data_IF_890537053836
#
_entry.id   IF_890537053836
#
_cell.length_a   1.000
_cell.length_b   1.000
_cell.length_c   1.000
_cell.angle_alpha   90.00
_cell.angle_beta   90.00
_cell.angle_gamma   90.00
#
_symmetry.space_group_name_H-M   'P 1'
#
loop_
_entity.id
_entity.type
_entity.pdbx_description
1 polymer ?
#
# COMPACT_ATOMS: atom_id res chain seq x y z
N UNK A 1 -7.76 -7.78 22.09
CA UNK A 1 -6.42 -7.38 20.80
C UNK A 1 -7.48 -7.18 18.98
N UNK A 2 -7.02 -5.94 18.29
CA UNK A 2 -7.40 -5.04 17.71
C UNK A 2 -6.73 -5.62 16.11
N UNK A 3 -7.10 -5.91 14.87
CA UNK A 3 -6.98 -6.13 14.08
C UNK A 3 -7.66 -5.74 12.50
N UNK A 4 -6.48 -4.83 12.19
CA UNK A 4 -6.61 -4.07 10.35
C UNK A 4 -6.58 -5.48 9.59
N UNK A 5 -8.13 -5.94 8.68
CA UNK A 5 -7.38 -6.51 7.68
C UNK A 5 -7.97 -5.85 6.10
N UNK A 6 -6.81 -5.31 5.50
CA UNK A 6 -6.54 -5.07 4.31
C UNK A 6 -6.98 -6.32 3.31
N UNK A 7 -8.16 -5.72 2.18
CA UNK A 7 -8.42 -6.07 1.26
C UNK A 7 -7.45 -5.47 -0.24
N UNK A 8 -6.49 -6.38 -0.27
CA UNK A 8 -5.30 -6.13 -1.43
C UNK A 8 -5.88 -6.21 -2.91
N UNK A 9 -6.88 -5.67 -3.33
CA UNK A 9 -7.79 -5.36 -4.65
C UNK A 9 -8.67 -4.19 -4.73
N UNK A 10 -8.49 -3.80 -5.62
CA UNK A 10 -9.77 -2.85 -6.21
C UNK A 10 -10.99 -3.38 -6.46
N UNK A 11 -11.00 -4.52 -6.27
CA UNK A 11 -12.48 -5.14 -6.92
C UNK A 11 -13.51 -5.25 -5.25
N UNK A 12 -14.83 -4.41 -5.75
CA UNK A 12 -15.60 -4.48 -4.70
C UNK A 12 -16.15 -5.61 -4.26
N UNK A 13 -16.28 -6.68 -5.37
CA UNK A 13 -16.43 -7.47 -4.88
C UNK A 13 -15.54 -8.94 -5.11
N UNK A 14 -15.28 -9.33 -4.54
CA UNK A 14 -13.69 -10.14 -4.41
C UNK A 14 -14.06 -11.18 -3.14
N UNK A 15 -13.37 -12.46 -3.86
CA UNK A 15 -13.45 -13.56 -2.56
C UNK A 15 -11.97 -12.94 -1.09
N UNK A 16 -11.39 -12.10 -1.52
CA UNK A 16 -10.38 -11.61 -0.87
C UNK A 16 -11.41 -11.13 0.34
N UNK A 17 -12.41 -9.90 -0.31
CA UNK A 17 -13.35 -9.29 0.55
C UNK A 17 -14.81 -10.21 1.03
N UNK A 18 -14.85 -11.01 0.43
CA UNK A 18 -15.54 -12.24 1.31
C UNK A 18 -15.16 -13.05 2.62
N UNK A 19 -13.82 -13.30 2.27
CA UNK A 19 -12.62 -14.28 3.34
C UNK A 19 -12.94 -13.48 4.67
N UNK A 20 -12.08 -11.95 4.59
CA UNK A 20 -12.13 -11.23 5.51
C UNK A 20 -12.99 -10.72 6.39
N UNK A 21 -14.58 -10.54 5.55
CA UNK A 21 -15.48 -10.48 5.96
C UNK A 21 -16.14 -11.92 6.85
N UNK A 22 -15.61 -13.18 6.48
CA UNK A 22 -15.81 -14.49 7.14
C UNK A 22 -15.15 -14.40 8.29
N UNK A 23 -13.91 -14.17 8.50
CA UNK A 23 -12.41 -13.95 9.41
C UNK A 23 -13.79 -12.92 10.70
N UNK A 24 -13.61 -11.78 10.05
CA UNK A 24 -14.33 -10.65 11.28
C UNK A 24 -15.05 -11.61 11.56
N UNK A 25 -16.68 -11.92 11.16
CA UNK A 25 -17.60 -13.04 12.36
C UNK A 25 -16.96 -14.09 13.05
N UNK A 26 -16.06 -14.84 12.18
CA UNK A 26 -15.71 -16.26 12.77
C UNK A 26 -15.00 -15.85 13.99
N UNK A 27 -14.04 -14.72 14.12
CA UNK A 27 -12.97 -14.83 15.33
C UNK A 27 -13.40 -13.70 16.45
N UNK A 28 -14.84 -13.18 15.94
CA UNK A 28 -15.34 -11.95 16.93
C UNK A 28 -14.46 -12.09 18.39
N UNK A 29 -14.90 -13.47 19.27
CA UNK A 29 -14.90 -13.76 20.57
C UNK A 29 -13.05 -13.81 20.58
N UNK A 30 -12.40 -13.16 19.75
CA UNK A 30 -11.13 -13.24 19.93
C UNK A 30 -10.23 -12.03 19.66
N UNK A 31 -10.87 -11.45 18.09
CA UNK A 31 -9.88 -10.20 17.90
C UNK A 31 -11.17 -9.12 17.36
N UNK A 32 -11.03 -7.96 17.96
CA UNK A 32 -12.06 -7.12 16.52
C UNK A 32 -11.21 -6.55 15.52
N UNK A 33 -11.95 -7.70 14.43
CA UNK A 33 -11.25 -7.17 12.92
C UNK A 33 -11.77 -6.26 12.21
N UNK A 34 -11.30 -5.53 11.80
CA UNK A 34 -11.62 -4.16 10.89
C UNK A 34 -11.19 -4.38 9.61
N UNK A 35 -12.75 -4.64 8.54
CA UNK A 35 -12.04 -4.76 6.89
C UNK A 35 -12.20 -3.29 6.74
N UNK A 36 -10.92 -3.18 6.28
CA UNK A 36 -10.48 -2.42 5.08
C UNK A 36 -10.15 -2.45 3.75
N UNK A 37 -10.89 -1.76 2.72
CA UNK A 37 -10.70 -1.74 1.55
C UNK A 37 -9.27 -0.82 0.91
N UNK A 38 -8.89 -0.96 -0.18
CA UNK A 38 -7.94 -0.46 -0.72
C UNK A 38 -8.68 0.05 -2.24
N UNK A 39 -9.96 -0.21 -2.25
CA UNK A 39 -10.83 0.40 -3.36
C UNK A 39 -10.63 1.93 -3.39
N UNK A 40 -10.26 2.60 -4.19
CA UNK A 40 -10.39 3.93 -4.40
C UNK A 40 -8.98 5.14 -3.98
N UNK A 41 -8.29 3.94 -3.12
CA UNK A 41 -7.06 4.94 -3.04
C UNK A 41 -6.13 5.40 -4.05
N UNK A 42 -5.97 6.59 -4.10
CA UNK A 42 -4.58 7.08 -5.56
C UNK A 42 -3.70 6.22 -5.23
N UNK A 43 -3.13 6.44 -7.10
CA UNK A 43 -1.79 5.66 -6.84
C UNK A 43 -0.80 6.11 -6.25
N UNK A 44 0.35 5.83 -5.69
CA UNK A 44 1.46 6.40 -5.17
C UNK A 44 2.11 7.19 -6.31
N UNK A 45 2.43 8.41 -5.65
CA UNK A 45 2.90 9.51 -6.35
C UNK A 45 4.47 10.04 -5.75
N UNK A 46 5.49 9.41 -6.37
CA UNK A 46 6.62 10.42 -5.18
C UNK A 46 6.86 11.47 -5.64
N UNK A 47 6.45 12.40 -5.95
CA UNK A 47 6.13 14.07 -5.84
C UNK A 47 5.13 14.44 -5.45
N UNK A 48 4.20 13.86 -4.61
CA UNK A 48 3.18 14.57 -3.99
C UNK A 48 4.03 14.97 -2.48
N UNK A 49 3.11 16.11 -2.41
CA UNK A 49 3.69 16.97 -1.11
C UNK A 49 3.39 16.34 0.05
N UNK A 50 1.91 16.08 -0.45
CA UNK A 50 0.98 15.37 0.74
C UNK A 50 0.51 14.00 0.64
N UNK A 51 0.74 13.27 2.01
CA UNK A 51 -0.17 12.34 1.68
C UNK A 51 -1.67 12.26 1.50
N UNK A 52 -2.39 11.86 0.39
CA UNK A 52 -3.84 11.39 0.51
C UNK A 52 -4.56 11.16 1.82
N UNK A 53 -5.66 11.68 1.57
CA UNK A 53 -6.39 11.69 2.88
C UNK A 53 -7.19 10.01 3.27
N UNK A 54 -7.77 9.60 2.39
CA UNK A 54 -7.76 8.04 2.35
C UNK A 54 -6.83 7.03 2.48
N UNK A 55 -5.43 7.42 2.31
CA UNK A 55 -3.84 6.74 2.94
C UNK A 55 -4.04 6.98 4.01
N UNK A 56 -4.30 8.07 4.21
CA UNK A 56 -3.46 8.83 5.54
C UNK A 56 -4.58 8.36 6.83
N UNK A 57 -5.92 8.25 6.22
CA UNK A 57 -7.35 7.37 6.82
C UNK A 57 -6.74 5.75 7.21
N UNK A 58 -6.45 5.51 6.64
CA UNK A 58 -6.17 3.71 6.77
C UNK A 58 -4.38 3.43 7.78
N UNK A 59 -3.35 4.54 6.95
CA UNK A 59 -2.59 4.80 8.37
C UNK A 59 -2.72 5.04 9.45
N UNK A 60 -3.63 5.57 9.80
CA UNK A 60 -4.16 6.10 11.08
C UNK A 60 -4.78 4.91 11.61
N UNK A 61 -5.65 3.93 11.12
CA UNK A 61 -6.33 2.47 11.07
C UNK A 61 -5.13 1.12 11.77
N UNK A 62 -4.05 1.53 10.93
CA UNK A 62 -3.42 0.57 11.23
C UNK A 62 -1.85 0.62 12.36
N UNK A 63 -1.88 1.64 12.55
CA UNK A 63 -1.01 2.07 13.60
C UNK A 63 -1.89 2.14 15.20
N UNK A 64 -3.52 2.55 15.29
CA UNK A 64 -4.08 1.95 16.41
C UNK A 64 -4.52 0.23 16.64
N UNK A 65 -3.95 -0.42 15.12
CA UNK A 65 -4.09 -1.71 15.47
C UNK A 65 -2.68 -2.37 15.90
N UNK A 66 -3.54 -3.67 16.75
CA UNK A 66 -2.29 -4.48 17.29
C UNK A 66 -1.35 -5.78 16.11
N UNK A 67 -2.32 -5.54 15.22
CA UNK A 67 -1.66 -6.38 13.83
C UNK A 67 -2.17 -6.37 12.95
N UNK A 68 -1.56 -6.54 11.14
CA UNK A 68 -2.30 -6.64 10.42
C UNK A 68 -2.74 -7.64 9.12
N UNK A 69 -3.62 -7.74 8.71
CA UNK A 69 -3.71 -9.04 7.95
C UNK A 69 -3.96 -8.49 6.92
N UNK A 70 -3.25 -9.20 5.79
CA UNK A 70 -3.30 -8.25 3.87
C UNK A 70 -3.76 -9.67 3.27
N UNK A 71 -5.13 -9.93 2.80
CA UNK A 71 -5.58 -10.50 1.62
C UNK A 71 -5.60 -10.21 0.19
N UNK A 72 -4.78 -11.16 -0.39
CA UNK A 72 -4.22 -10.76 -1.71
C UNK A 72 -4.42 -11.67 -3.01
N UNK A 73 -5.10 -11.15 -4.00
CA UNK A 73 -5.11 -12.49 -4.66
C UNK A 73 -3.53 -11.99 -6.10
N UNK A 74 -4.30 -12.77 -6.24
CA UNK A 74 -2.50 -12.84 -7.74
C UNK A 74 -2.79 -11.92 -9.36
N UNK A 75 -2.24 -11.33 -10.00
CA UNK A 75 -2.74 -11.01 -11.10
C UNK A 75 -0.95 -11.03 -11.55
N UNK A 76 -0.95 -11.31 -12.72
CA UNK A 76 0.42 -11.62 -13.61
C UNK A 76 1.65 -11.83 -12.61
N UNK A 77 0.95 -13.26 -11.76
CA UNK A 77 2.02 -13.56 -11.17
C UNK A 77 2.61 -12.65 -9.79
N UNK A 78 1.78 -11.97 -9.86
CA UNK A 78 2.29 -10.78 -8.55
C UNK A 78 1.10 -10.13 -7.92
N UNK A 79 1.85 -9.62 -6.77
CA UNK A 79 0.42 -8.83 -5.65
C UNK A 79 0.06 -7.65 -7.03
N UNK A 80 -1.25 -7.00 -6.85
CA UNK A 80 -1.99 -6.47 -7.25
C UNK A 80 -1.22 -4.97 -7.50
N UNK A 81 -1.14 -3.91 -8.56
CA UNK A 81 -0.63 -2.86 -8.61
C UNK A 81 -0.97 -1.83 -7.91
N UNK A 82 -2.48 -1.78 -7.35
CA UNK A 82 -3.17 -1.11 -6.00
C UNK A 82 -2.34 -1.31 -4.94
N UNK A 83 -2.79 -2.72 -4.72
CA UNK A 83 -1.94 -3.09 -3.51
C UNK A 83 -0.16 -2.75 -3.17
N UNK A 84 0.50 -3.18 -4.18
CA UNK A 84 1.93 -2.45 -4.25
C UNK A 84 1.91 -0.52 -4.08
N UNK A 85 0.84 -0.01 -4.45
CA UNK A 85 0.51 1.25 -4.36
C UNK A 85 0.83 1.83 -3.07
N UNK A 86 -0.52 1.21 -2.13
CA UNK A 86 -0.57 1.57 -1.00
C UNK A 86 0.68 1.15 -0.23
N UNK A 87 1.39 0.11 -0.37
CA UNK A 87 2.46 -0.09 0.85
C UNK A 87 3.30 1.07 0.43
N UNK A 88 4.10 1.46 -0.99
CA UNK A 88 4.58 2.36 -1.31
C UNK A 88 4.35 4.04 -0.58
N UNK A 89 3.21 4.49 -0.64
CA UNK A 89 2.83 4.91 0.19
C UNK A 89 3.09 4.95 1.55
N UNK A 90 3.00 3.66 2.29
CA UNK A 90 3.14 3.43 3.64
C UNK A 90 4.74 3.71 3.62
N UNK A 91 5.08 3.24 3.00
CA UNK A 91 6.86 3.35 2.96
C UNK A 91 7.59 4.40 3.07
N UNK A 92 6.33 5.79 3.02
CA UNK A 92 7.20 7.60 3.52
C UNK A 92 6.67 7.62 5.02
N UNK A 93 5.91 6.44 5.96
CA UNK A 93 5.62 6.20 6.70
C UNK A 93 6.59 5.30 7.62
N UNK A 94 8.06 5.43 7.88
CA UNK A 94 8.74 4.27 8.32
C UNK A 94 8.59 3.36 9.48
N UNK A 95 7.72 4.28 10.57
CA UNK A 95 7.95 3.13 11.91
C UNK A 95 5.96 3.09 11.53
N UNK A 96 5.21 3.14 10.51
CA UNK A 96 3.78 2.69 10.38
C UNK A 96 3.95 0.84 10.86
N UNK A 97 5.04 0.37 10.08
CA UNK A 97 4.94 -0.93 9.87
C UNK A 97 6.10 -1.43 10.60
N UNK A 98 6.72 -0.77 11.49
CA UNK A 98 7.83 -1.16 12.42
C UNK A 98 7.64 -1.90 13.34
N UNK A 99 7.75 -3.44 12.95
CA UNK A 99 7.75 -4.41 14.20
C UNK A 99 6.84 -5.10 14.33
N UNK A 100 5.21 -3.96 13.30
CA UNK A 100 4.23 -4.99 13.40
C UNK A 100 3.84 -6.02 12.95
N UNK A 101 3.06 -7.09 13.31
CA UNK A 101 2.68 -8.18 13.60
C UNK A 101 2.13 -8.40 12.24
N UNK A 102 2.35 -8.74 10.69
CA UNK A 102 1.06 -8.92 9.82
C UNK A 102 1.27 -10.45 9.28
N UNK A 103 -0.15 -10.67 8.63
CA UNK A 103 -0.03 -12.26 8.50
C UNK A 103 -0.48 -12.20 6.42
N UNK A 104 -0.10 -12.80 5.82
CA UNK A 104 -0.39 -11.95 4.53
C UNK A 104 -1.36 -13.64 3.85
N UNK A 105 -2.53 -13.86 3.61
CA UNK A 105 -3.17 -14.45 2.73
C UNK A 105 -3.65 -14.47 1.52
N UNK A 106 -2.91 -15.78 0.55
CA UNK A 106 -3.05 -15.82 -0.71
C UNK A 106 -4.61 -16.10 -0.71
N UNK A 107 -5.29 -15.23 -2.19
CA UNK A 107 -6.68 -15.64 -2.73
C UNK A 107 -6.53 -16.11 -4.14
N UNK A 108 -6.46 -17.56 -4.68
CA UNK A 108 -6.57 -17.59 -6.08
C UNK A 108 -7.91 -18.34 -6.60
N UNK A 109 -8.29 -18.14 -8.08
CA UNK A 109 -9.27 -18.19 -8.66
C UNK A 109 -9.04 -20.09 -8.87
N UNK A 110 -7.47 -20.21 -9.33
CA UNK A 110 -7.28 -21.29 -9.41
C UNK A 110 -6.19 -22.08 -8.08
N UNK A 111 -5.63 -22.74 -8.41
CA UNK A 111 -4.74 -23.90 -7.45
C UNK A 111 -3.30 -23.21 -7.01
N UNK A 112 -3.06 -22.16 -7.50
CA UNK A 112 -1.81 -21.40 -7.20
C UNK A 112 -2.01 -20.89 -5.75
N UNK A 113 -2.46 -20.61 -5.26
CA UNK A 113 -3.09 -20.15 -3.99
C UNK A 113 -2.27 -18.52 -3.72
N UNK A 114 -2.25 -18.37 -5.03
CA UNK A 114 -1.44 -16.64 -4.86
C UNK A 114 0.03 -16.51 -4.41
N UNK A 115 0.56 -17.99 -4.73
CA UNK A 115 2.10 -17.64 -3.89
C UNK A 115 2.87 -16.94 -4.58
N UNK A 116 2.95 -16.34 -5.90
CA UNK A 116 4.17 -15.35 -6.06
C UNK A 116 3.38 -13.96 -5.29
N UNK A 117 2.34 -13.62 -6.02
CA UNK A 117 1.71 -11.91 -4.52
C UNK A 117 2.04 -12.29 -3.21
N UNK A 118 2.22 -13.09 -2.61
CA UNK A 118 2.19 -13.73 -1.46
C UNK A 118 3.56 -13.53 -1.04
N UNK A 119 4.36 -14.08 -1.86
CA UNK A 119 6.02 -13.79 -1.73
C UNK A 119 6.39 -12.30 -2.01
N UNK A 120 5.69 -11.82 -3.22
CA UNK A 120 5.76 -10.45 -3.16
C UNK A 120 5.61 -9.11 -2.38
N UNK A 121 4.63 -9.28 -1.77
CA UNK A 121 3.67 -8.77 -0.77
C UNK A 121 4.83 -9.25 0.58
N UNK A 122 5.54 -10.27 1.40
CA UNK A 122 6.31 -10.43 2.03
C UNK A 122 7.23 -9.64 2.14
N UNK A 123 8.04 -9.60 0.65
CA UNK A 123 9.10 -9.24 0.04
C UNK A 123 8.91 -7.72 0.56
N UNK A 124 7.60 -7.26 0.08
CA UNK A 124 7.90 -5.27 0.43
C UNK A 124 7.58 -5.23 1.63
N UNK A 125 6.68 -5.77 2.70
CA UNK A 125 6.75 -5.61 3.67
C UNK A 125 8.23 -6.02 4.88
N UNK A 126 9.07 -6.64 4.36
CA UNK A 126 10.02 -6.41 4.54
C UNK A 126 11.72 -6.02 4.49
N UNK A 127 11.17 -5.10 3.55
CA UNK A 127 11.83 -3.91 3.20
C UNK A 127 11.90 -3.24 4.06
N UNK A 128 13.46 -1.99 4.11
CA UNK A 128 13.99 -1.10 5.06
C UNK A 128 12.70 0.08 5.37
N UNK A 129 12.10 0.22 4.56
CA UNK A 129 10.63 1.44 4.21
C UNK A 129 9.12 0.86 4.98
N UNK A 130 9.35 -0.24 5.50
CA UNK A 130 8.15 -0.78 6.10
C UNK A 130 8.54 -1.28 7.73
N UNK A 131 9.83 -2.61 6.98
CA UNK A 131 10.29 -3.26 8.28
C UNK A 131 9.42 -4.32 9.27
N UNK A 132 8.10 -4.84 8.32
CA UNK A 132 7.43 -5.31 8.99
C UNK A 132 7.86 -6.66 9.57
N UNK A 133 6.92 -7.01 10.75
CA UNK A 133 7.61 -8.81 11.31
C UNK A 133 5.95 -9.41 10.86
N UNK A 134 6.23 -10.23 9.67
CA UNK A 134 5.34 -10.60 8.66
C UNK A 134 6.07 -12.51 9.24
N UNK A 135 4.38 -13.01 10.09
CA UNK A 135 4.40 -14.21 10.12
C UNK A 135 4.47 -15.24 9.24
N UNK A 136 6.05 -15.91 9.98
CA UNK A 136 6.73 -17.01 9.08
C UNK A 136 5.87 -18.61 8.83
N UNK A 137 6.61 -18.82 8.52
CA UNK A 137 6.08 -20.46 7.68
C UNK A 137 4.70 -20.47 6.58
N UNK A 138 4.73 -21.57 6.81
CA UNK A 138 3.47 -21.35 5.99
C UNK A 138 1.74 -20.57 6.07
N UNK A 139 1.61 -20.12 5.42
CA UNK A 139 -0.12 -19.62 5.85
C UNK A 139 -0.96 -19.31 4.71
N UNK A 140 -2.04 -19.76 5.24
CA UNK A 140 -3.47 -20.12 4.65
C UNK A 140 -3.30 -19.31 3.25
N UNK A 141 -3.90 -20.47 2.03
CA UNK A 141 -3.90 -19.41 0.39
C UNK A 141 -5.42 -20.37 0.48
N UNK A 142 -6.26 -19.43 0.32
CA UNK A 142 -7.52 -19.79 -0.25
C UNK A 142 -7.34 -20.24 -1.98
N UNK A 143 -7.54 -21.40 -2.34
CA UNK A 143 -7.59 -21.89 -3.61
C UNK A 143 -8.94 -21.77 -4.36
N UNK A 144 -9.09 -21.89 -6.01
CA UNK A 144 -10.81 -22.41 -6.04
C UNK A 144 -11.36 -21.00 -5.28
N UNK A 145 -10.92 -19.67 -5.33
CA UNK A 145 -12.03 -19.05 -4.58
C UNK A 145 -12.74 -18.56 -4.85
N UNK A 146 -13.39 -18.20 -6.24
CA UNK A 146 -15.15 -18.17 -7.00
C UNK A 146 -15.40 -19.41 -6.24
N UNK A 147 -15.34 -20.74 -6.11
CA UNK A 147 -16.26 -21.93 -5.95
C UNK A 147 -16.15 -22.06 -4.16
N UNK A 148 -15.28 -21.14 -3.66
CA UNK A 148 -14.82 -21.68 -2.25
C UNK A 148 -16.10 -21.45 -1.14
N UNK A 149 -17.19 -20.53 -1.45
CA UNK A 149 -17.72 -20.14 -0.55
C UNK A 149 -19.34 -20.30 -0.75
N UNK A 150 -19.99 -20.50 0.22
CA UNK A 150 -21.51 -20.89 -0.06
C UNK A 150 -21.97 -19.82 1.50
N UNK A 151 -23.26 -18.92 1.36
CA UNK A 151 -23.61 -17.98 2.07
C UNK A 151 -22.60 -17.33 2.84
N UNK A 152 -21.68 -16.77 2.29
CA UNK A 152 -20.49 -16.36 3.05
C UNK A 152 -19.62 -17.17 3.93
N UNK A 153 -19.70 -18.45 3.88
CA UNK A 153 -18.95 -19.02 4.53
C UNK A 153 -17.85 -20.60 3.94
N UNK A 154 -16.80 -20.60 4.03
CA UNK A 154 -15.79 -21.65 3.36
C UNK A 154 -16.21 -22.95 3.48
N UNK A 155 -17.04 -23.47 2.22
CA UNK A 155 -17.33 -25.04 1.90
C UNK A 155 -16.15 -25.92 2.15
N UNK A 156 -15.43 -25.56 1.93
CA UNK A 156 -14.32 -26.67 2.62
C UNK A 156 -13.76 -26.61 4.26
N UNK A 157 -14.24 -28.02 4.99
CA UNK A 157 -13.62 -28.23 6.12
C UNK A 157 -12.10 -27.60 6.59
N UNK A 158 -11.55 -28.45 5.58
CA UNK A 158 -10.36 -28.60 5.45
C UNK A 158 -9.42 -27.28 5.86
N UNK A 159 -10.04 -26.37 4.69
CA UNK A 159 -9.64 -24.86 4.71
C UNK A 159 -9.99 -24.38 6.17
N UNK A 160 -11.17 -23.98 5.98
CA UNK A 160 -11.46 -23.94 7.56
C UNK A 160 -10.59 -24.55 8.42
N UNK A 161 -10.40 -25.36 8.66
CA UNK A 161 -9.63 -25.96 9.99
C UNK A 161 -8.13 -25.11 9.92
N UNK A 162 -7.17 -25.57 8.57
CA UNK A 162 -6.50 -25.12 8.50
C UNK A 162 -6.12 -22.97 8.96
N UNK A 163 -7.35 -22.48 8.37
CA UNK A 163 -7.67 -20.99 8.66
C UNK A 163 -7.85 -20.72 10.45
N UNK A 164 -7.82 -21.87 10.89
CA UNK A 164 -8.67 -21.90 12.24
C UNK A 164 -6.65 -21.80 12.84
N UNK A 165 -6.29 -22.76 12.66
CA UNK A 165 -4.61 -23.02 13.14
C UNK A 165 -3.82 -22.07 12.59
N UNK A 166 -3.64 -21.08 11.72
CA UNK A 166 -2.96 -19.67 11.12
C UNK A 166 -3.60 -18.65 11.76
N UNK A 167 -4.87 -18.55 11.74
CA UNK A 167 -5.27 -17.83 12.48
C UNK A 167 -4.69 -17.19 13.82
N UNK A 168 -4.86 -19.00 14.79
CA UNK A 168 -4.39 -18.97 16.45
C UNK A 168 -2.72 -18.89 16.31
N UNK A 169 -2.05 -18.94 15.29
CA UNK A 169 -0.81 -18.59 15.15
C UNK A 169 -0.49 -17.04 15.30
N UNK A 170 -0.89 -16.57 14.50
CA UNK A 170 -1.18 -15.35 13.91
C UNK A 170 -1.69 -14.32 15.21
N UNK A 171 -2.42 -14.92 16.16
CA UNK A 171 -3.28 -14.38 17.71
C UNK A 171 -2.28 -14.26 18.27
N UNK A 172 -1.43 -15.56 18.67
CA UNK A 172 -0.38 -16.09 19.41
C UNK A 172 1.05 -15.09 19.36
N UNK A 173 1.22 -14.86 17.65
CA UNK A 173 2.66 -13.69 17.26
C UNK A 173 1.88 -12.43 17.73
N UNK A 174 0.72 -11.82 17.70
CA UNK A 174 0.59 -10.71 18.25
C UNK A 174 0.62 -10.70 18.92
N UNK A 175 -0.15 -11.18 20.25
CA UNK A 175 0.13 -11.04 21.78
C UNK A 175 1.67 -11.01 22.36
N UNK A 176 2.64 -11.64 21.44
CA UNK A 176 4.04 -11.79 21.89
C UNK A 176 4.39 -10.51 21.77
N UNK A 177 3.95 -9.87 20.54
CA UNK A 177 4.56 -8.49 19.83
C UNK A 177 4.03 -7.65 20.92
N UNK A 178 2.77 -7.46 21.25
CA UNK A 178 2.24 -6.44 22.47
C UNK A 178 3.01 -6.78 23.42
N UNK A 179 3.38 -7.83 24.22
CA UNK A 179 3.86 -8.07 25.73
C UNK A 179 5.89 -7.41 25.48
N UNK A 180 5.99 -7.47 24.60
CA UNK A 180 7.32 -6.78 24.01
C UNK A 180 7.01 -5.42 24.22
N UNK A 181 6.23 -4.68 23.28
CA UNK A 181 6.34 -3.64 22.94
C UNK A 181 5.75 -2.49 24.79
N UNK A 182 5.31 -3.65 25.43
CA UNK A 182 4.36 -2.98 26.91
C UNK A 182 5.70 -2.77 27.79
N UNK A 183 7.07 -3.21 27.63
CA UNK A 183 8.22 -3.12 28.06
C UNK A 183 8.76 -2.17 27.21
N UNK A 184 8.87 -1.67 26.41
CA UNK A 184 9.83 -1.39 25.32
C UNK A 184 9.16 0.42 24.84
N UNK A 185 7.96 1.19 25.09
CA UNK A 185 6.78 1.80 24.82
C UNK A 185 7.71 2.76 23.43
N UNK A 186 7.88 2.97 22.47
CA UNK A 186 8.43 4.29 21.52
C UNK A 186 7.01 4.57 20.59
N UNK A 187 5.70 3.62 20.77
CA UNK A 187 5.12 4.23 19.85
C UNK A 187 3.74 5.25 20.21
N UNK A 188 4.02 5.49 21.29
CA UNK A 188 3.15 6.74 21.39
C UNK A 188 3.68 7.99 21.01
N UNK A 189 4.65 8.02 21.00
CA UNK A 189 5.63 8.88 20.69
C UNK A 189 5.33 9.19 19.30
N UNK A 190 5.16 8.85 18.30
CA UNK A 190 4.75 8.63 17.22
C UNK A 190 3.46 9.15 15.73
N UNK A 191 2.23 8.83 17.24
CA UNK A 191 0.94 9.14 16.67
C UNK A 191 0.62 11.05 17.24
N UNK A 192 1.63 11.29 17.97
CA UNK A 192 2.00 12.74 18.45
C UNK A 192 2.38 13.82 17.82
N UNK A 193 3.54 13.02 16.83
CA UNK A 193 4.21 13.59 15.60
C UNK A 193 3.95 13.78 14.17
N UNK A 194 2.74 13.03 14.02
CA UNK A 194 2.09 13.11 12.84
C UNK A 194 0.79 13.92 13.09
N UNK A 195 0.12 14.06 13.82
CA UNK A 195 -0.74 15.13 13.56
C UNK A 195 -0.68 16.31 12.85
N UNK A 196 0.37 16.76 13.34
CA UNK A 196 0.56 17.86 12.17
C UNK A 196 0.87 17.71 10.94
N UNK A 197 0.80 16.61 10.36
CA UNK A 197 1.27 16.22 8.67
C UNK A 197 -0.13 16.11 8.31
N UNK A 198 -1.08 15.91 9.13
CA UNK A 198 -2.57 15.79 8.62
C UNK A 198 -3.93 16.82 9.20
N UNK A 199 -3.51 17.39 9.92
CA UNK A 199 -4.14 18.82 10.68
C UNK A 199 -3.31 19.82 9.60
N UNK A 200 -3.85 20.19 8.62
CA UNK A 200 -3.03 21.37 7.69
C UNK A 200 -3.33 22.38 8.30
N UNK A 201 -3.75 23.12 9.60
CA UNK A 201 -3.73 24.37 10.06
C UNK A 201 -2.90 25.33 9.80
N UNK A 202 -2.96 26.09 8.84
CA UNK A 202 -2.40 27.11 8.07
C UNK A 202 -2.78 28.76 9.04
N UNK A 203 -1.79 28.25 10.31
CA UNK A 203 -1.78 29.81 10.91
C UNK A 203 -1.52 31.04 9.86
N UNK A 204 -2.29 31.52 9.70
CA UNK A 204 -2.44 33.25 8.91
C UNK A 204 -1.55 33.62 10.41
N UNK A 205 -0.58 34.41 10.06
CA UNK A 205 0.14 35.53 10.65
C UNK A 205 0.14 36.29 10.01
N UNK A 206 -1.02 37.61 10.51
CA UNK A 206 -0.89 38.56 10.70
C UNK A 206 0.14 38.97 10.71
N UNK A 207 0.79 39.92 9.69
CA UNK A 207 2.16 40.67 9.80
C UNK A 207 1.78 42.01 9.53
N UNK A 208 1.12 42.70 10.42
CA UNK A 208 0.67 44.22 9.75
C UNK A 208 1.99 45.03 10.12
N UNK A 209 2.05 45.77 8.75
CA UNK A 209 2.31 47.48 8.83
C UNK A 209 4.14 48.12 9.04
N UNK A 210 4.70 47.77 8.30
CA UNK A 210 6.28 49.31 8.75
C UNK A 210 6.22 49.69 6.95
N UNK A 211 5.46 50.77 6.95
CA UNK A 211 5.79 52.25 6.10
C UNK A 211 6.98 52.84 6.29
N UNK A 212 8.00 52.87 5.38
CA UNK A 212 8.79 54.21 4.88
C UNK A 212 9.80 54.03 3.73
N UNK A 213 10.04 54.40 2.79
CA UNK A 213 10.53 55.47 2.50
C UNK A 213 11.47 55.03 0.74
N UNK A 214 10.98 55.91 -0.12
CA UNK A 214 11.22 55.87 -1.66
C UNK A 214 12.85 56.32 -1.27
N UNK A 215 13.44 56.16 -2.79
CA UNK A 215 14.63 56.89 -3.41
C UNK A 215 14.44 56.35 -4.62
N UNK A 216 14.10 56.86 -5.27
CA UNK A 216 14.62 56.24 -7.20
C UNK A 216 15.85 57.93 -7.28
N UNK A 217 16.33 58.06 -8.31
CA UNK A 217 16.50 57.27 -9.40
C UNK A 217 18.29 56.95 -10.07
N UNK A 218 18.32 56.69 -11.19
CA UNK A 218 19.17 56.53 -12.11
C UNK A 218 20.55 55.94 -12.34
N UNK A 219 20.60 55.33 -13.21
CA UNK A 219 21.69 55.12 -13.74
C UNK A 219 21.81 54.00 -15.43
N UNK A 220 21.89 54.75 -16.62
CA UNK A 220 21.73 54.14 -17.80
C UNK A 220 23.42 53.07 -17.28
N UNK A 221 23.66 52.49 -18.21
CA UNK A 221 24.76 52.01 -19.67
C UNK A 221 24.14 50.90 -20.48
N UNK A 222 24.20 50.95 -21.44
CA UNK A 222 24.42 50.16 -23.09
C UNK A 222 25.63 49.29 -22.61
N UNK A 223 25.38 48.17 -23.47
CA UNK A 223 26.04 47.53 -24.33
C UNK A 223 25.82 46.14 -24.55
N UNK A 224 25.10 45.71 -26.09
CA UNK A 224 25.84 45.44 -27.18
C UNK A 224 26.37 44.52 -27.53
N UNK A 225 26.25 43.01 -27.83
CA UNK A 225 26.60 42.69 -29.23
C UNK A 225 25.80 41.27 -29.69
N UNK A 226 25.57 41.26 -31.02
CA UNK A 226 25.01 40.33 -32.05
C UNK A 226 25.98 39.27 -31.99
N UNK A 227 25.30 38.19 -32.49
CA UNK A 227 25.54 37.05 -33.72
C UNK A 227 24.93 36.25 -33.74
N UNK A 228 23.79 35.89 -34.38
CA UNK A 228 23.55 35.26 -35.69
C UNK A 228 24.07 33.55 -35.40
N UNK A 229 23.17 32.82 -35.64
CA UNK A 229 22.68 32.54 -36.74
C UNK A 229 22.93 30.45 -36.40
N UNK A 230 21.69 29.85 -37.01
CA UNK A 230 21.78 29.32 -37.71
C UNK A 230 21.14 28.21 -37.76
N UNK A 231 20.12 27.94 -39.15
CA UNK A 231 18.29 27.11 -38.63
C UNK A 231 19.18 25.41 -39.59
N UNK A 232 18.37 24.72 -40.07
CA UNK A 232 18.16 23.60 -39.85
C UNK A 232 18.55 22.53 -40.86
N UNK A 233 18.55 21.23 -40.44
CA UNK A 233 18.79 20.10 -41.48
C UNK A 233 17.52 19.10 -41.43
N UNK A 234 16.55 19.31 -42.74
CA UNK A 234 15.80 18.31 -42.92
C UNK A 234 15.75 16.64 -43.45
N UNK A 235 15.09 16.26 -43.17
CA UNK A 235 14.75 14.47 -43.56
C UNK A 235 15.64 13.91 -44.82
N UNK A 236 15.79 12.70 -44.79
CA UNK A 236 15.60 11.99 -45.93
C UNK A 236 14.85 10.76 -45.53
N UNK A 237 14.04 10.28 -46.31
CA UNK A 237 13.24 9.32 -46.19
C UNK A 237 13.90 8.02 -47.07
N UNK A 238 13.95 6.61 -46.62
CA UNK A 238 14.34 6.24 -48.08
C UNK A 238 13.11 4.55 -47.44
N UNK A 239 12.33 4.58 -48.11
CA UNK A 239 11.48 3.22 -48.38
C UNK A 239 12.46 2.14 -49.18
N UNK A 240 12.28 0.78 -49.25
CA UNK A 240 12.33 -0.44 -50.31
C UNK A 240 11.86 -1.07 -49.62
N UNK A 241 10.89 -1.52 -49.44
CA UNK A 241 10.05 -2.33 -49.98
C UNK A 241 10.55 -3.72 -50.87
N UNK A 242 9.77 -4.96 -51.13
CA UNK A 242 9.70 -6.69 -51.63
C UNK A 242 9.99 -7.55 -50.84
N UNK A 243 9.10 -8.35 -50.36
CA UNK A 243 8.63 -9.48 -51.20
C UNK A 243 8.84 -11.25 -50.55
N UNK A 244 7.38 -11.39 -50.93
CA UNK A 244 7.11 -12.86 -50.88
C UNK A 244 8.12 -14.11 -50.26
N UNK A 245 7.45 -14.66 -49.85
CA UNK A 245 7.98 -16.29 -49.64
C UNK A 245 7.15 -16.88 -48.71
N UNK A 246 5.71 -18.07 -50.03
CA UNK A 246 5.01 -18.82 -48.87
C UNK A 246 5.61 -20.50 -49.62
N UNK A 247 5.64 -21.09 -48.38
CA UNK A 247 5.13 -22.75 -48.70
C UNK A 247 5.40 -23.57 -47.25
N UNK A 248 4.51 -24.09 -47.29
CA UNK A 248 4.38 -25.45 -46.98
C UNK A 248 5.08 -26.30 -46.54
N UNK A 249 5.35 -26.91 -45.01
CA UNK A 249 4.36 -28.50 -45.27
C UNK A 249 3.87 -28.47 -43.81
#
# INVERSE_FOLDING_TARGET
MKLVAMVGTQSKASPSQTLLAMMKKRYANQAVIEVAPIHGMPMFDETAAKMPAEVAGLAHQIAAADGVIIATPEYAQWMPAALKSVLEWFSRMPQLFEDKPVMVIGVSADDTGAAFATASVKQALSAAGLSANVLGGGQFALRQANAAFVNGTLRDQAALDQLDRDFTRFAIFVRKQMSVDAQTSPTQAYLNLNTDVVTGASEETDAQTGASEAVDPDTESENNDKSEGDQPREATTSEQDATTGASEH
#
